data_IF_960288863731
#
_entry.id   IF_960288863731
#
_cell.length_a   1.000
_cell.length_b   1.000
_cell.length_c   1.000
_cell.angle_alpha   90.00
_cell.angle_beta   90.00
_cell.angle_gamma   90.00
#
_symmetry.space_group_name_H-M   'P 1'
#
loop_
_entity.id
_entity.type
_entity.pdbx_description
1 polymer ?
#
# COMPACT_ATOMS: atom_id res chain seq x y z
N UNK A 1 -10.46 15.95 20.00
CA UNK A 1 -9.55 15.88 18.61
C UNK A 1 -10.68 15.64 17.45
N UNK A 2 -9.51 16.38 16.35
CA UNK A 2 -11.19 16.30 15.34
C UNK A 2 -11.79 15.06 14.34
N UNK A 3 -12.93 14.99 14.40
CA UNK A 3 -13.24 14.20 13.73
C UNK A 3 -12.88 13.42 12.66
N UNK A 4 -12.11 13.84 12.49
CA UNK A 4 -11.26 13.29 10.85
C UNK A 4 -10.43 12.23 11.42
N UNK A 5 -9.45 12.81 12.85
CA UNK A 5 -8.21 12.31 13.88
C UNK A 5 -8.55 10.87 13.98
N UNK A 6 -9.98 10.49 14.26
CA UNK A 6 -10.37 9.23 14.87
C UNK A 6 -11.29 8.24 13.81
N UNK A 7 -11.74 9.25 12.58
CA UNK A 7 -12.13 8.43 11.64
C UNK A 7 -10.52 7.54 11.04
N UNK A 8 -9.34 8.29 10.69
CA UNK A 8 -8.25 7.84 10.56
C UNK A 8 -7.65 6.79 10.63
N UNK A 9 -7.70 7.29 12.75
CA UNK A 9 -6.74 5.90 13.22
C UNK A 9 -7.92 4.70 12.93
N UNK A 10 -9.16 4.69 13.39
CA UNK A 10 -10.09 3.52 13.12
C UNK A 10 -9.62 3.07 12.05
N UNK A 11 -9.39 3.90 10.64
CA UNK A 11 -9.28 2.98 9.66
C UNK A 11 -8.21 2.38 9.47
N UNK A 12 -6.87 3.15 9.90
CA UNK A 12 -5.49 2.49 9.70
C UNK A 12 -5.23 1.33 10.78
N UNK A 13 -6.54 1.08 11.50
CA UNK A 13 -6.00 -0.28 12.47
C UNK A 13 -6.92 -1.62 11.26
N UNK A 14 -8.18 -0.94 11.06
CA UNK A 14 -9.16 -2.09 9.59
C UNK A 14 -7.77 -2.25 8.02
N UNK A 15 -6.67 -1.22 8.08
CA UNK A 15 -6.30 -1.46 6.82
C UNK A 15 -4.85 -2.36 7.61
N UNK A 16 -4.76 -2.11 8.53
CA UNK A 16 -3.55 -2.98 9.12
C UNK A 16 -3.65 -4.29 9.37
N UNK A 17 -4.86 -4.86 10.02
CA UNK A 17 -5.49 -6.44 9.89
C UNK A 17 -5.77 -6.22 8.41
N UNK A 18 -6.52 -6.34 7.64
CA UNK A 18 -7.00 -6.56 6.24
C UNK A 18 -5.55 -6.68 5.22
N UNK A 19 -4.52 -5.92 5.40
CA UNK A 19 -3.43 -5.63 4.81
C UNK A 19 -2.48 -6.98 5.36
N UNK A 20 -2.63 -7.25 6.55
CA UNK A 20 -1.66 -8.55 7.04
C UNK A 20 -2.27 -9.43 6.60
N UNK A 21 -3.39 -10.29 6.59
CA UNK A 21 -4.31 -10.81 6.15
C UNK A 21 -4.03 -11.65 4.69
N UNK A 22 -3.93 -10.14 3.76
CA UNK A 22 -3.65 -10.42 2.01
C UNK A 22 -2.33 -10.08 1.94
N UNK A 23 -1.82 -9.96 2.91
CA UNK A 23 -0.12 -10.18 2.28
C UNK A 23 0.15 -8.87 1.37
N UNK A 24 -0.55 -7.95 0.82
CA UNK A 24 -0.61 -7.00 -0.11
C UNK A 24 0.38 -5.77 0.33
N UNK A 25 0.62 -5.80 1.92
CA UNK A 25 1.37 -4.11 2.04
C UNK A 25 0.20 -3.43 2.11
N UNK A 26 -1.32 -3.54 2.34
CA UNK A 26 -2.59 -2.34 2.81
C UNK A 26 -2.49 -0.98 2.16
N UNK A 27 -0.98 -0.56 0.63
CA UNK A 27 -1.50 0.66 -0.07
C UNK A 27 -3.10 0.97 -0.86
N UNK A 28 -3.01 -0.76 -0.85
CA UNK A 28 -4.07 -0.94 -2.03
C UNK A 28 -6.24 -0.57 -1.26
N UNK A 29 -5.74 -0.53 -0.15
CA UNK A 29 -7.23 0.42 0.87
C UNK A 29 -6.60 1.58 1.39
N UNK A 30 -5.25 1.97 2.05
CA UNK A 30 -4.97 3.04 2.32
C UNK A 30 -4.83 4.29 1.18
N UNK A 31 -4.69 3.73 0.16
CA UNK A 31 -4.54 5.46 -0.92
C UNK A 31 -5.99 5.01 -1.69
N UNK A 32 -7.01 4.41 -1.81
CA UNK A 32 -8.48 5.14 -1.85
C UNK A 32 -8.71 5.76 -1.15
N UNK A 33 -8.97 5.55 -0.07
CA UNK A 33 -9.02 6.11 1.50
C UNK A 33 -9.01 7.56 1.63
N UNK A 34 -7.31 8.07 1.17
CA UNK A 34 -6.90 9.56 1.41
C UNK A 34 -7.18 9.93 -0.14
N UNK A 35 -7.58 9.33 -1.16
CA UNK A 35 -8.00 10.06 -2.23
C UNK A 35 -9.46 10.40 -1.79
N UNK A 36 -10.17 9.85 -1.48
CA UNK A 36 -11.63 9.55 -0.78
C UNK A 36 -11.67 10.97 0.48
N UNK A 37 -11.01 11.28 1.16
CA UNK A 37 -10.76 12.34 2.09
C UNK A 37 -10.20 13.58 1.28
N UNK A 38 -10.12 13.60 -0.09
CA UNK A 38 -9.06 14.69 -0.67
C UNK A 38 -8.52 14.83 -0.71
N UNK A 39 -6.84 14.12 -0.54
CA UNK A 39 -5.93 14.41 -0.47
C UNK A 39 -5.81 13.64 -1.72
N UNK A 40 -4.53 14.49 -2.43
CA UNK A 40 -3.77 14.80 -3.34
C UNK A 40 -2.92 13.29 -3.54
N UNK A 41 -3.07 12.92 -4.75
CA UNK A 41 -2.47 11.31 -5.20
C UNK A 41 -1.00 11.26 -4.43
N UNK A 42 0.03 12.39 -4.40
CA UNK A 42 1.16 12.44 -4.33
C UNK A 42 1.08 12.18 -2.77
N UNK A 43 0.31 12.68 -2.03
CA UNK A 43 0.39 12.59 -0.66
C UNK A 43 -0.33 11.20 0.12
N UNK A 44 -1.25 10.93 -0.74
CA UNK A 44 -1.88 9.37 -0.53
C UNK A 44 -0.92 8.11 -0.79
N UNK A 45 -0.18 8.19 -1.58
CA UNK A 45 0.81 7.42 -2.50
C UNK A 45 1.99 7.12 -0.75
N UNK A 46 2.21 8.63 -0.88
CA UNK A 46 3.71 8.69 0.69
C UNK A 46 3.17 8.23 1.59
N UNK A 47 1.99 8.93 1.70
CA UNK A 47 1.47 8.07 3.67
C UNK A 47 1.13 6.78 3.77
N UNK A 48 0.82 6.38 2.64
CA UNK A 48 0.78 4.51 2.17
C UNK A 48 2.09 4.04 2.08
N UNK A 49 3.31 4.84 1.95
CA UNK A 49 4.36 3.82 1.50
C UNK A 49 5.11 3.98 3.22
N UNK A 50 4.39 4.86 4.10
CA UNK A 50 5.37 5.00 5.35
C UNK A 50 4.35 3.84 6.29
N UNK A 51 3.14 3.37 5.98
CA UNK A 51 2.02 2.72 6.60
C UNK A 51 2.58 1.23 6.22
N UNK A 52 2.65 0.72 4.67
CA UNK A 52 3.70 -0.06 4.18
C UNK A 52 4.66 -0.64 5.08
N UNK A 53 5.54 0.46 5.39
CA UNK A 53 7.04 0.40 5.73
C UNK A 53 6.84 -0.29 7.08
N UNK A 54 5.84 0.65 8.05
CA UNK A 54 6.07 -0.26 9.37
C UNK A 54 5.13 -1.94 9.43
N UNK A 55 4.34 -2.00 8.60
CA UNK A 55 3.09 -3.10 8.56
C UNK A 55 4.73 -3.88 7.76
N UNK A 56 5.24 -3.97 7.13
CA UNK A 56 6.42 -4.65 6.53
C UNK A 56 7.33 -4.76 7.62
N UNK A 57 8.66 -4.09 8.39
CA UNK A 57 8.62 -4.57 9.69
C UNK A 57 8.29 -5.30 10.65
N UNK A 58 6.77 -5.14 10.76
CA UNK A 58 6.17 -5.89 11.59
C UNK A 58 5.99 -7.24 11.05
N UNK A 59 6.01 -7.26 10.05
CA UNK A 59 5.42 -8.64 9.33
C UNK A 59 6.99 -9.37 9.12
N UNK A 60 8.55 -8.59 8.78
CA UNK A 60 9.35 -9.04 8.71
C UNK A 60 9.87 -9.82 10.51
N UNK A 61 9.23 -8.67 11.16
CA UNK A 61 9.64 -9.51 12.64
C UNK A 61 8.92 -10.91 13.08
N UNK A 62 7.46 -10.87 13.00
CA UNK A 62 6.51 -12.14 12.65
C UNK A 62 7.35 -12.94 12.28
N UNK A 63 7.39 -12.96 10.96
CA UNK A 63 7.83 -14.66 10.76
C UNK A 63 9.08 -14.76 10.68
N UNK A 64 10.07 -13.62 11.19
CA UNK A 64 11.48 -14.21 11.17
C UNK A 64 11.24 -15.69 12.53
N UNK A 65 10.66 -15.35 13.41
CA UNK A 65 10.04 -16.59 14.51
C UNK A 65 9.82 -17.80 13.84
N UNK A 66 9.16 -17.70 12.76
CA UNK A 66 8.97 -19.01 11.93
C UNK A 66 9.87 -19.43 10.93
N UNK A 67 11.12 -18.96 10.70
CA UNK A 67 12.23 -19.86 10.24
C UNK A 67 11.93 -19.76 8.54
N UNK A 68 10.52 -18.50 8.39
CA UNK A 68 10.00 -19.10 6.56
C UNK A 68 10.71 -17.60 6.19
N UNK A 69 11.93 -17.23 6.19
CA UNK A 69 12.15 -15.86 5.45
C UNK A 69 12.92 -16.66 4.70
N UNK A 70 13.04 -16.47 3.15
CA UNK A 70 14.49 -16.17 2.18
C UNK A 70 14.91 -14.75 2.11
N UNK A 71 15.94 -14.49 2.70
CA UNK A 71 16.56 -12.97 2.53
C UNK A 71 17.70 -12.56 1.50
N UNK A 72 17.56 -13.74 0.42
CA UNK A 72 17.87 -13.55 -1.05
C UNK A 72 17.06 -12.89 -1.23
N UNK A 73 15.95 -13.53 -1.52
CA UNK A 73 14.35 -13.17 -2.66
C UNK A 73 14.09 -11.76 -1.87
N UNK A 74 14.29 -11.54 -0.42
CA UNK A 74 14.01 -10.47 -0.20
C UNK A 74 14.85 -9.39 -0.26
N UNK A 75 16.18 -9.64 -0.48
CA UNK A 75 16.91 -8.56 -0.59
C UNK A 75 16.66 -7.97 -2.38
N UNK A 76 16.62 -9.10 -3.15
CA UNK A 76 16.70 -8.78 -4.24
C UNK A 76 15.15 -7.54 -4.66
N UNK A 77 13.98 -8.29 -4.10
CA UNK A 77 12.91 -7.32 -4.29
C UNK A 77 12.86 -5.90 -3.76
N UNK A 78 13.46 -6.04 -2.56
CA UNK A 78 13.67 -4.73 -1.85
C UNK A 78 14.63 -3.82 -2.86
N UNK A 79 15.93 -4.22 -3.20
CA UNK A 79 16.72 -3.48 -3.92
C UNK A 79 15.61 -3.19 -5.38
N UNK A 80 15.32 -4.02 -6.14
CA UNK A 80 13.72 -3.61 -7.54
C UNK A 80 13.31 -2.74 -7.19
N UNK A 81 12.53 -2.81 -5.82
CA UNK A 81 11.36 -2.44 -4.68
C UNK A 81 11.97 -0.22 -4.45
N UNK A 82 13.05 -0.22 -4.37
CA UNK A 82 13.48 0.83 -4.08
C UNK A 82 14.23 1.32 -5.43
N UNK A 83 14.60 1.14 -6.38
CA UNK A 83 14.29 1.46 -8.09
C UNK A 83 13.65 2.21 -8.77
N UNK A 84 12.74 1.16 -8.59
CA UNK A 84 10.70 1.37 -8.66
C UNK A 84 10.63 2.77 -7.97
N UNK A 85 10.39 2.47 -6.79
CA UNK A 85 9.58 3.50 -6.03
C UNK A 85 10.53 4.82 -6.23
N UNK A 86 11.79 5.22 -6.43
CA UNK A 86 12.11 6.16 -6.82
C UNK A 86 11.56 6.73 -8.51
N UNK A 87 11.67 6.11 -9.17
CA UNK A 87 10.82 6.52 -10.48
C UNK A 87 9.89 6.33 -10.39
N UNK A 88 8.66 5.89 -9.77
CA UNK A 88 7.15 5.55 -9.91
C UNK A 88 7.32 7.16 -9.15
N UNK A 89 7.76 7.85 -8.32
CA UNK A 89 7.36 9.36 -7.06
C UNK A 89 7.79 10.00 -7.88
N UNK A 90 8.74 10.13 -9.00
CA UNK A 90 8.93 11.01 -10.22
C UNK A 90 8.08 11.03 -11.40
N UNK A 91 7.47 9.76 -12.07
CA UNK A 91 6.60 9.74 -13.02
C UNK A 91 4.95 10.45 -12.21
N UNK A 92 4.91 10.26 -10.88
CA UNK A 92 3.58 10.33 -10.41
C UNK A 92 3.51 11.85 -10.56
N UNK A 93 4.36 12.73 -9.99
CA UNK A 93 4.67 14.46 -10.72
C UNK A 93 4.31 14.86 -11.71
N UNK A 94 4.08 13.79 -12.71
CA UNK A 94 3.56 14.06 -13.84
C UNK A 94 2.48 13.52 -14.18
N UNK A 95 1.37 13.30 -13.54
CA UNK A 95 0.26 12.50 -13.59
C UNK A 95 -0.65 13.21 -12.72
N UNK A 96 -2.06 13.69 -13.22
CA UNK A 96 -2.88 14.12 -12.61
C UNK A 96 -4.01 13.15 -11.40
N UNK A 97 -4.02 13.99 -10.33
CA UNK A 97 -4.65 13.36 -9.45
C UNK A 97 -6.00 12.75 -9.94
N UNK A 98 -6.83 13.36 -10.76
CA UNK A 98 -7.43 12.83 -11.76
C UNK A 98 -7.26 11.21 -12.55
N UNK A 99 -6.52 11.67 -13.39
CA UNK A 99 -5.97 10.28 -14.21
C UNK A 99 -5.25 9.31 -13.28
N UNK A 100 -4.81 9.55 -12.17
CA UNK A 100 -4.02 8.44 -10.62
C UNK A 100 -5.70 7.27 -10.40
N UNK A 101 -6.08 8.10 -10.23
CA UNK A 101 -7.93 7.94 -10.14
C UNK A 101 -8.29 6.69 -10.79
N UNK A 102 -8.29 7.38 -11.92
CA UNK A 102 -8.58 6.44 -12.65
C UNK A 102 -7.79 4.91 -13.04
N UNK A 103 -7.01 5.33 -13.13
CA UNK A 103 -5.74 3.84 -13.92
C UNK A 103 -5.84 3.15 -12.26
N UNK A 104 -5.47 4.06 -11.01
CA UNK A 104 -5.44 3.18 -10.36
C UNK A 104 -6.88 2.00 -9.47
N UNK A 105 -7.94 2.79 -9.96
CA UNK A 105 -9.17 2.26 -9.74
C UNK A 105 -9.38 0.92 -10.84
N UNK A 106 -9.10 1.69 -11.91
CA UNK A 106 -8.78 -0.06 -13.14
C UNK A 106 -7.85 -1.15 -12.22
N UNK A 107 -7.17 -0.91 -11.79
CA UNK A 107 -6.07 -1.80 -11.57
C UNK A 107 -6.76 -2.47 -10.89
N UNK A 108 -7.01 -2.14 -9.05
CA UNK A 108 -7.93 -2.46 -8.60
C UNK A 108 -9.29 -3.43 -8.79
N UNK A 109 -10.25 -2.94 -9.35
CA UNK A 109 -11.00 -3.66 -10.52
C UNK A 109 -10.40 -5.13 -10.60
N UNK A 110 -9.48 -4.91 -11.99
CA UNK A 110 -8.81 -6.06 -12.38
C UNK A 110 -8.01 -7.08 -11.18
N UNK A 111 -7.57 -6.31 -10.82
CA UNK A 111 -7.43 -7.34 -9.35
C UNK A 111 -8.18 -7.90 -8.60
N UNK A 112 -9.23 -7.30 -8.45
CA UNK A 112 -10.16 -7.92 -7.04
C UNK A 112 -10.83 -9.19 -8.48
N UNK A 113 -10.73 -8.82 -9.42
CA UNK A 113 -11.76 -9.91 -10.41
C UNK A 113 -10.32 -10.69 -10.78
N UNK A 114 -9.22 -10.97 -11.05
CA UNK A 114 -8.33 -11.77 -11.03
C UNK A 114 -8.17 -12.78 -9.57
N UNK A 115 -8.52 -12.33 -8.51
CA UNK A 115 -8.10 -12.84 -7.19
C UNK A 115 -9.38 -13.54 -6.84
N UNK A 116 -11.37 -13.57 -7.68
CA UNK A 116 -12.05 -13.89 -7.65
C UNK A 116 -12.29 -15.02 -8.75
N UNK A 117 -11.50 -14.79 -9.70
CA UNK A 117 -11.70 -15.80 -10.74
C UNK A 117 -10.79 -17.22 -10.49
N UNK A 118 -9.33 -16.63 -9.94
CA UNK A 118 -8.31 -17.29 -9.22
C UNK A 118 -8.38 -18.67 -8.54
N UNK A 119 -8.76 -19.73 -8.97
CA UNK A 119 -9.72 -20.91 -8.18
C UNK A 119 -8.64 -21.61 -7.05
#
# INVERSE_FOLDING_TARGET
MDNNMIIMAAFGIFVGIGASFSGLGGGFLMVPLLLFMGYSAQKSVGTSFLAILVISISALFAHNKLSNIDYKAGILLGAGGIIGAQIGARLLEHVSTASFKKIFSAILVALAAYLLFKK
#
